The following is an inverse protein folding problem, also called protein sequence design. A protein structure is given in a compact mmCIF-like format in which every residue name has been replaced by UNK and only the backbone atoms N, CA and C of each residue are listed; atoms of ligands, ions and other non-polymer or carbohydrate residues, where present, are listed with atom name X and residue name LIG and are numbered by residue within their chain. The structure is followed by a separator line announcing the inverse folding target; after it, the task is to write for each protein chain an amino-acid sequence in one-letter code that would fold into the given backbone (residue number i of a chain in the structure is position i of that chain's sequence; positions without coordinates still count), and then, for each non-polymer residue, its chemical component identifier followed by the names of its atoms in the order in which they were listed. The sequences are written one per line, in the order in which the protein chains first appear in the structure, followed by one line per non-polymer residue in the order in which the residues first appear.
data_IF_761841056367
#
_entry.id   IF_761841056367
#
_cell.length_a   1.000
_cell.length_b   1.000
_cell.length_c   1.000
_cell.angle_alpha   90.00
_cell.angle_beta   90.00
_cell.angle_gamma   90.00
#
_symmetry.space_group_name_H-M   'P 1'
#
loop_
_entity.id
_entity.type
_entity.pdbx_description
1 polymer ?
#
# COMPACT_ATOMS: atom_id res chain seq x y z
N UNK A 1 -18.57 -11.04 7.51
CA UNK A 1 -17.31 -10.90 7.05
C UNK A 1 -17.34 -10.94 5.68
N UNK A 2 -17.19 -8.95 5.49
CA UNK A 2 -17.39 -8.46 4.45
C UNK A 2 -16.45 -7.91 4.20
N UNK A 3 -15.50 -7.21 5.53
CA UNK A 3 -14.90 -5.81 5.45
C UNK A 3 -13.52 -6.27 4.65
N UNK A 4 -13.12 -7.63 4.30
CA UNK A 4 -11.65 -7.66 3.88
C UNK A 4 -11.12 -6.99 2.13
N UNK A 5 -12.37 -7.78 1.56
CA UNK A 5 -12.10 -7.41 0.05
C UNK A 5 -12.56 -6.11 -0.10
N UNK A 6 -13.51 -5.33 0.59
CA UNK A 6 -13.60 -3.95 0.26
C UNK A 6 -11.89 -3.01 0.99
N UNK A 7 -11.30 -3.48 1.83
CA UNK A 7 -10.01 -3.02 2.28
C UNK A 7 -8.61 -3.33 0.77
N UNK A 8 -8.26 -4.41 0.66
CA UNK A 8 -7.79 -4.64 -0.85
C UNK A 8 -8.72 -3.96 -1.79
N UNK A 9 -9.75 -4.32 -2.20
CA UNK A 9 -10.70 -3.24 -3.02
C UNK A 9 -9.70 -1.59 -3.42
N UNK A 10 -9.84 -1.18 -2.48
CA UNK A 10 -9.88 0.51 -2.02
C UNK A 10 -8.26 0.16 -2.03
N UNK A 11 -7.20 -0.35 -1.65
CA UNK A 11 -5.46 0.21 -1.97
C UNK A 11 -5.26 -0.53 -3.30
N UNK A 12 -6.19 -1.18 -4.22
CA UNK A 12 -5.36 -1.52 -5.21
C UNK A 12 -6.65 -0.37 -6.68
N UNK A 13 -7.15 0.31 -5.81
CA UNK A 13 -8.25 1.51 -6.42
C UNK A 13 -6.84 2.94 -6.49
N UNK A 14 -6.38 2.91 -4.99
CA UNK A 14 -5.69 3.65 -5.40
C UNK A 14 -4.22 3.67 -5.44
N UNK A 15 -3.62 2.16 -5.87
CA UNK A 15 -3.09 2.46 -6.49
C UNK A 15 -2.72 2.34 -8.36
N UNK A 16 -3.87 1.77 -8.93
CA UNK A 16 -4.35 2.61 -10.33
C UNK A 16 -4.42 3.75 -10.02
N UNK A 17 -5.29 4.53 -9.31
CA UNK A 17 -4.63 5.92 -9.43
C UNK A 17 -3.56 6.45 -9.19
N UNK A 18 -2.92 6.38 -8.25
CA UNK A 18 -1.10 6.75 -8.98
C UNK A 18 -0.67 6.37 -9.70
N UNK A 19 -0.82 5.44 -9.87
CA UNK A 19 0.31 4.70 -11.77
C UNK A 19 -0.36 5.16 -12.57
N UNK A 20 -1.68 5.97 -12.69
CA UNK A 20 -1.99 7.17 -13.72
C UNK A 20 -1.65 8.13 -13.53
N UNK A 21 -0.98 8.66 -12.27
CA UNK A 21 -0.72 10.05 -12.14
C UNK A 21 0.28 10.25 -13.10
N UNK A 22 1.32 9.45 -13.35
CA UNK A 22 1.87 9.80 -14.49
C UNK A 22 2.14 10.30 -15.70
N UNK A 23 0.57 9.96 -16.34
CA UNK A 23 -0.49 10.91 -17.33
C UNK A 23 -0.67 12.25 -17.12
N UNK A 24 -0.08 13.10 -15.64
CA UNK A 24 -1.07 13.75 -15.34
C UNK A 24 -2.84 14.10 -15.21
N UNK A 25 -3.50 14.93 -14.04
CA UNK A 25 -4.50 14.49 -13.53
C UNK A 25 -5.41 14.77 -14.54
N UNK A 26 -5.55 15.54 -15.95
CA UNK A 26 -6.23 14.97 -16.98
C UNK A 26 -6.29 13.87 -17.64
N UNK A 27 -4.70 13.40 -18.03
CA UNK A 27 -4.58 12.09 -18.55
C UNK A 27 -5.21 11.00 -18.12
N UNK A 28 -5.46 11.17 -16.27
CA UNK A 28 -6.05 10.17 -15.86
C UNK A 28 -7.30 10.25 -15.88
N UNK A 29 -8.09 11.07 -15.91
CA UNK A 29 -9.69 11.15 -15.76
C UNK A 29 -9.82 10.89 -17.08
N UNK A 30 -9.28 10.79 -18.70
CA UNK A 30 -9.84 10.33 -19.94
C UNK A 30 -9.60 8.78 -20.01
N UNK A 31 -8.19 8.28 -18.88
CA UNK A 31 -8.42 6.60 -18.95
C UNK A 31 -9.42 6.64 -18.18
N UNK A 32 -9.88 6.38 -17.12
CA UNK A 32 -11.06 6.25 -16.59
C UNK A 32 -12.60 6.52 -17.31
N UNK A 33 -12.70 7.57 -18.17
CA UNK A 33 -13.49 7.67 -19.11
C UNK A 33 -13.64 7.00 -19.92
N UNK A 34 -12.77 6.57 -20.97
CA UNK A 34 -12.57 5.80 -22.21
C UNK A 34 -12.42 4.30 -21.62
N UNK A 35 -12.11 4.10 -20.19
CA UNK A 35 -12.22 2.55 -19.75
C UNK A 35 -13.68 2.46 -19.51
N UNK A 36 -14.52 3.38 -18.84
CA UNK A 36 -16.14 3.18 -18.40
C UNK A 36 -16.90 2.82 -20.12
N UNK A 37 -16.99 4.33 -20.71
CA UNK A 37 -17.26 4.12 -22.03
C UNK A 37 -17.24 3.37 -23.06
N UNK A 38 -16.15 2.67 -23.49
CA UNK A 38 -15.58 2.04 -24.42
C UNK A 38 -15.59 0.24 -24.11
N UNK A 39 -15.24 0.16 -22.65
CA UNK A 39 -15.47 -1.02 -22.20
C UNK A 39 -16.14 -1.22 -21.09
N UNK A 40 -16.73 -0.62 -20.88
CA UNK A 40 -17.84 -0.86 -19.38
C UNK A 40 -16.94 -1.39 -18.45
N UNK A 41 -15.95 -0.64 -18.09
CA UNK A 41 -15.17 -0.77 -16.89
C UNK A 41 -15.31 0.45 -16.11
N UNK A 42 -16.38 0.09 -15.14
CA UNK A 42 -16.32 1.86 -13.99
C UNK A 42 -15.02 1.67 -13.31
N UNK A 43 -14.24 2.42 -12.08
CA UNK A 43 -13.30 2.41 -11.39
C UNK A 43 -13.85 1.65 -10.17
N UNK A 44 -14.83 1.29 -9.75
CA UNK A 44 -15.08 0.59 -8.61
C UNK A 44 -15.21 -1.02 -8.73
N UNK A 45 -15.02 -1.10 -10.03
CA UNK A 45 -15.00 -3.17 -10.61
C UNK A 45 -14.18 -3.47 -11.12
N UNK A 46 -12.71 -2.62 -11.10
CA UNK A 46 -11.66 -2.94 -11.42
C UNK A 46 -10.94 -3.91 -10.67
N UNK A 47 -11.17 -3.82 -9.06
CA UNK A 47 -10.54 -4.69 -8.49
C UNK A 47 -11.11 -6.30 -8.27
N UNK A 48 -12.44 -6.05 -8.93
CA UNK A 48 -13.07 -7.54 -9.57
C UNK A 48 -12.83 -8.06 -11.08
N UNK A 49 -12.26 -7.64 -11.93
CA UNK A 49 -12.02 -7.85 -12.84
C UNK A 49 -10.42 -6.83 -13.67
N UNK A 50 -9.18 -7.68 -12.73
CA UNK A 50 -8.02 -6.99 -13.64
C UNK A 50 -7.51 -7.15 -14.75
N UNK A 51 -7.76 -8.85 -15.46
CA UNK A 51 -8.05 -9.21 -16.49
C UNK A 51 -8.46 -8.37 -18.01
N UNK A 52 -9.86 -7.81 -17.65
CA UNK A 52 -10.67 -6.75 -18.41
C UNK A 52 -9.92 -5.02 -18.49
N UNK A 53 -9.28 -5.05 -17.54
CA UNK A 53 -8.22 -3.47 -16.81
C UNK A 53 -7.25 -3.33 -17.95
N UNK A 54 -6.62 -5.03 -17.91
CA UNK A 54 -5.18 -4.67 -18.40
C UNK A 54 -5.54 -4.72 -19.58
N UNK A 55 -6.53 -5.77 -20.19
CA UNK A 55 -6.81 -5.52 -21.62
C UNK A 55 -7.02 -3.76 -22.17
N UNK A 56 -7.75 -3.49 -21.46
CA UNK A 56 -8.23 -1.69 -21.30
C UNK A 56 -6.74 -1.03 -21.81
N UNK A 57 -6.23 -0.98 -20.95
CA UNK A 57 -4.80 -0.17 -20.80
C UNK A 57 -4.25 -0.53 -22.46
N UNK A 58 -3.46 -2.05 -22.43
CA UNK A 58 -3.15 -2.28 -23.33
C UNK A 58 -4.18 -1.76 -24.90
N UNK A 59 -5.39 -1.62 -25.26
CA UNK A 59 -6.09 -1.28 -25.93
C UNK A 59 -5.75 0.22 -26.44
N UNK A 60 -5.64 1.15 -25.48
CA UNK A 60 -5.43 2.48 -25.29
C UNK A 60 -4.13 3.00 -25.45
N UNK A 61 -2.98 2.01 -24.79
CA UNK A 61 -1.92 2.26 -25.19
C UNK A 61 -0.53 1.32 -25.69
N UNK A 62 -1.44 0.61 -26.62
CA UNK A 62 -1.00 -0.77 -27.40
C UNK A 62 0.55 -1.25 -25.98
N UNK A 63 1.54 -1.10 -26.63
CA UNK A 63 2.93 -1.86 -26.20
C UNK A 63 3.04 -1.17 -24.91
N UNK A 64 2.90 0.30 -24.68
CA UNK A 64 3.27 1.52 -23.39
C UNK A 64 2.16 0.78 -22.24
N UNK A 65 1.15 0.03 -22.62
CA UNK A 65 0.23 0.03 -21.71
C UNK A 65 1.62 -1.24 -20.62
N UNK A 66 2.32 -1.95 -20.51
CA UNK A 66 3.22 -2.58 -19.92
C UNK A 66 3.70 -2.15 -18.87
N UNK A 67 4.42 -0.08 -19.10
CA UNK A 67 5.12 0.64 -18.31
C UNK A 67 3.52 0.88 -17.20
N UNK A 68 2.93 1.42 -17.88
CA UNK A 68 1.47 1.65 -16.83
C UNK A 68 1.33 0.46 -15.24
N UNK A 69 1.15 -0.77 -16.41
CA UNK A 69 0.81 -2.07 -15.42
C UNK A 69 1.78 -2.00 -14.25
N UNK A 70 3.43 -1.85 -14.54
CA UNK A 70 4.38 -2.10 -13.64
C UNK A 70 4.50 -0.79 -12.37
N UNK A 71 3.87 0.30 -12.99
CA UNK A 71 3.62 1.33 -12.43
C UNK A 71 2.77 1.22 -11.11
N UNK A 72 1.65 0.42 -11.54
CA UNK A 72 0.05 0.00 -10.73
C UNK A 72 0.89 -1.16 -9.54
N UNK A 73 1.45 -2.16 -10.14
CA UNK A 73 2.08 -3.26 -9.34
C UNK A 73 3.05 -2.64 -8.41
N UNK A 74 3.91 -1.68 -8.56
CA UNK A 74 4.62 -1.29 -7.82
C UNK A 74 4.39 -0.72 -6.58
N UNK A 75 3.20 0.24 -6.73
CA UNK A 75 2.19 0.78 -5.91
C UNK A 75 1.23 0.30 -5.38
N UNK A 76 1.04 -0.98 -5.59
CA UNK A 76 0.10 -2.16 -5.17
C UNK A 76 0.88 -2.69 -3.87
N UNK A 77 2.02 -3.24 -4.54
CA UNK A 77 2.95 -4.03 -3.50
C UNK A 77 3.46 -3.15 -2.69
N UNK A 78 3.66 -2.01 -2.40
CA UNK A 78 4.54 -1.10 -1.93
C UNK A 78 3.76 -0.51 -0.89
N UNK A 79 1.93 -0.24 -0.94
CA UNK A 79 0.72 -0.48 -0.14
C UNK A 79 0.76 -1.44 0.77
N UNK A 80 1.03 -2.61 0.42
CA UNK A 80 0.90 -3.85 1.20
C UNK A 80 2.12 -3.99 1.56
N UNK A 81 2.94 -3.40 1.98
CA UNK A 81 4.52 -3.51 2.03
C UNK A 81 4.85 -4.92 2.15
N UNK A 82 4.60 -5.43 0.44
CA UNK A 82 5.50 -6.27 -0.03
C UNK A 82 6.57 -5.79 -1.03
N UNK A 83 7.37 -6.54 -1.60
CA UNK A 83 8.43 -5.91 -2.78
C UNK A 83 8.22 -6.30 -3.82
N UNK A 84 7.91 -5.97 -4.74
CA UNK A 84 7.63 -5.85 -5.97
C UNK A 84 8.60 -6.75 -6.89
N UNK A 85 8.72 -7.46 -7.40
CA UNK A 85 9.73 -8.09 -8.62
C UNK A 85 9.20 -7.90 -9.71
N UNK A 86 9.86 -7.92 -10.86
CA UNK A 86 9.27 -7.87 -12.19
C UNK A 86 9.87 -9.10 -12.74
N UNK A 87 8.55 -9.78 -13.17
CA UNK A 87 9.48 -11.72 -14.05
C UNK A 87 8.50 -11.05 -15.21
N UNK A 88 9.41 -11.11 -16.23
CA UNK A 88 9.19 -10.32 -17.67
C UNK A 88 8.12 -10.85 -18.42
N UNK A 89 7.12 -12.06 -18.18
CA UNK A 89 6.49 -13.08 -18.49
C UNK A 89 5.28 -13.42 -17.78
N UNK A 90 5.00 -12.56 -17.02
CA UNK A 90 3.63 -13.00 -16.09
C UNK A 90 2.54 -11.29 -16.18
N UNK A 91 1.58 -12.12 -16.53
CA UNK A 91 0.49 -11.23 -16.62
C UNK A 91 -0.03 -10.49 -15.44
N UNK A 92 -0.37 -9.08 -16.00
CA UNK A 92 -0.68 -8.27 -14.64
C UNK A 92 -1.78 -8.69 -13.92
N UNK A 93 -2.62 -9.42 -14.49
CA UNK A 93 -3.69 -9.97 -13.83
C UNK A 93 -3.27 -10.79 -12.27
N UNK A 94 -2.11 -11.43 -12.59
CA UNK A 94 -1.87 -12.77 -12.14
C UNK A 94 -0.94 -12.27 -10.67
N UNK A 95 -0.57 -11.05 -11.04
CA UNK A 95 0.33 -10.58 -9.85
C UNK A 95 -0.83 -9.65 -8.91
N UNK A 96 -2.35 -9.09 -9.33
CA UNK A 96 -2.82 -8.94 -8.93
C UNK A 96 -4.01 -9.88 -7.67
N UNK A 97 -3.82 -10.90 -8.46
CA UNK A 97 -4.76 -11.91 -7.76
C UNK A 97 -3.96 -13.05 -7.34
N UNK A 98 -2.24 -13.32 -7.20
CA UNK A 98 -1.34 -13.50 -6.06
C UNK A 98 -1.68 -13.05 -5.13
N UNK A 99 -1.90 -11.78 -4.75
CA UNK A 99 -1.85 -10.36 -3.87
C UNK A 99 -2.64 -10.31 -3.01
N UNK A 100 -4.14 -10.76 -3.94
CA UNK A 100 -5.43 -10.52 -3.39
C UNK A 100 -5.10 -11.97 -2.53
N UNK A 101 -5.08 -12.93 -3.13
CA UNK A 101 -5.19 -14.68 -2.08
C UNK A 101 -4.13 -14.33 -0.74
N UNK A 102 -3.07 -13.65 -1.23
CA UNK A 102 -2.20 -13.62 -0.20
C UNK A 102 -2.92 -12.83 1.04
N UNK A 103 -3.30 -11.99 0.53
CA UNK A 103 -3.91 -10.78 1.57
C UNK A 103 -5.46 -11.53 2.33
N UNK A 104 -5.79 -12.66 1.49
CA UNK A 104 -7.23 -12.84 2.21
C UNK A 104 -6.56 -14.46 3.28
N UNK A 105 -5.19 -14.96 2.94
CA UNK A 105 -4.74 -16.06 3.45
C UNK A 105 -3.74 -15.53 4.71
N UNK A 106 -3.31 -14.55 4.77
CA UNK A 106 -2.25 -13.71 6.28
C UNK A 106 -3.22 -14.30 7.44
N UNK A 107 -4.45 -14.12 7.63
CA UNK A 107 -5.03 -14.36 8.94
C UNK A 107 -5.09 -15.98 9.58
N UNK A 108 -4.74 -17.01 8.76
CA UNK A 108 -4.54 -18.73 9.52
C UNK A 108 -3.34 -18.68 10.54
N UNK A 109 -2.32 -17.34 10.79
CA UNK A 109 -1.12 -17.44 11.45
C UNK A 109 -0.89 -16.68 12.37
N UNK A 110 -2.00 -15.43 12.92
CA UNK A 110 -1.85 -14.35 13.93
C UNK A 110 -2.52 -15.09 14.96
N UNK A 111 -3.26 -16.16 15.20
CA UNK A 111 -3.51 -16.08 16.78
C UNK A 111 -2.63 -16.97 17.76
N UNK A 112 -1.83 -17.16 17.32
CA UNK A 112 -0.76 -18.19 18.44
C UNK A 112 0.24 -17.27 19.17
N UNK A 113 0.55 -16.23 19.69
CA UNK A 113 1.56 -15.46 19.58
C UNK A 113 1.18 -14.25 21.10
N UNK A 114 0.00 -14.58 21.66
CA UNK A 114 -0.88 -13.52 22.87
C UNK A 114 -1.18 -14.66 23.93
N UNK A 115 -0.77 -15.97 24.22
CA UNK A 115 -0.67 -16.84 25.40
C UNK A 115 0.18 -17.08 25.91
N UNK A 116 0.96 -16.13 26.32
CA UNK A 116 1.82 -16.74 27.80
C UNK A 116 2.68 -15.67 28.35
N UNK A 117 2.03 -15.00 29.38
CA UNK A 117 2.96 -14.39 30.59
C UNK A 117 1.73 -13.78 31.09
N UNK A 118 1.06 -13.92 31.93
CA UNK A 118 0.84 -13.29 32.69
C UNK A 118 0.82 -13.74 34.74
N UNK A 119 1.63 -13.10 35.27
CA UNK A 119 1.86 -13.28 36.88
C UNK A 119 2.77 -14.32 37.02
N UNK A 120 4.16 -13.50 37.55
CA UNK A 120 4.35 -13.48 39.47
C UNK A 120 4.58 -12.02 39.96
N UNK A 121 4.32 -11.52 40.36
CA UNK A 121 4.28 -10.68 41.39
C UNK A 121 5.05 -10.89 42.84
N UNK A 122 6.48 -10.08 42.86
CA UNK A 122 7.27 -10.62 44.07
C UNK A 122 7.69 -8.31 44.48
N UNK A 123 6.83 -7.74 45.55
CA UNK A 123 7.15 -6.66 45.78
C UNK A 123 8.61 -6.79 46.90
N UNK A 124 9.45 -6.20 46.72
CA UNK A 124 10.11 -5.74 48.15
C UNK A 124 11.11 -3.77 48.62
N UNK A 125 11.31 -3.71 49.10
CA UNK A 125 11.33 -2.26 49.62
C UNK A 125 12.27 -1.19 48.72
N UNK A 126 11.86 0.12 48.55
CA UNK A 126 12.81 1.22 48.79
C UNK A 126 13.71 1.36 50.35
N UNK A 127 15.09 1.78 49.94
CA UNK A 127 15.82 2.63 50.64
C UNK A 127 16.84 3.99 49.64
N UNK A 128 16.41 4.82 49.77
CA UNK A 128 17.25 6.18 49.95
C UNK A 128 18.60 6.19 50.00
N UNK A 129 18.77 7.29 48.92
CA UNK A 129 19.83 8.71 49.65
C UNK A 129 21.56 8.57 48.90
N UNK A 130 22.28 9.10 48.33
CA UNK A 130 21.87 10.98 48.69
C UNK A 130 22.60 11.44 46.91
N UNK A 131 22.42 12.39 46.89
CA UNK A 131 22.48 13.36 46.02
C UNK A 131 23.82 14.13 45.27
N UNK A 132 23.97 13.83 44.18
CA UNK A 132 25.03 15.05 43.76
C UNK A 132 24.69 15.55 41.93
N UNK A 133 23.78 16.89 41.90
CA UNK A 133 23.91 17.97 41.65
C UNK A 133 25.04 18.22 40.35
N UNK A 134 25.05 18.84 39.18
CA UNK A 134 24.45 19.99 38.97
C UNK A 134 24.05 20.32 37.14
N UNK A 135 23.70 20.96 36.69
CA UNK A 135 22.31 21.56 36.50
C UNK A 135 22.19 21.41 34.59
N UNK A 136 20.83 22.30 34.47
CA UNK A 136 20.08 22.31 33.25
C UNK A 136 21.17 22.71 32.05
N UNK A 137 20.95 22.91 30.85
CA UNK A 137 21.35 23.79 29.72
C UNK A 137 20.15 23.40 28.71
N UNK A 138 19.32 24.41 28.86
CA UNK A 138 18.18 24.72 27.54
C UNK A 138 19.04 25.26 26.66
N UNK A 139 19.13 24.98 25.26
CA UNK A 139 19.63 25.85 23.99
C UNK A 139 18.20 25.33 22.97
N UNK A 140 17.83 25.90 22.86
CA UNK A 140 16.62 26.94 22.02
C UNK A 140 16.41 26.28 20.50
N UNK A 141 15.83 26.50 19.93
CA UNK A 141 15.04 25.93 18.64
C UNK A 141 15.80 27.06 17.55
N UNK A 142 16.49 26.64 16.59
CA UNK A 142 16.84 27.49 15.30
C UNK A 142 16.32 26.53 14.19
N UNK A 143 16.16 27.73 13.03
CA UNK A 143 14.92 26.87 12.04
C UNK A 143 15.89 25.96 10.67
N UNK A 144 15.72 25.10 10.47
CA UNK A 144 15.97 24.69 9.10
C UNK A 144 14.63 24.35 8.09
N UNK A 145 14.03 25.51 7.74
CA UNK A 145 13.57 26.28 6.89
C UNK A 145 14.77 27.00 6.18
N UNK A 146 15.53 25.93 4.89
CA UNK A 146 16.02 26.53 3.48
C UNK A 146 16.46 25.85 3.00
N UNK A 147 16.59 25.84 1.12
CA UNK A 147 17.02 25.22 0.24
C UNK A 147 16.74 23.55 0.08
N UNK A 148 16.16 23.34 -0.27
CA UNK A 148 16.01 22.39 -2.01
C UNK A 148 14.89 22.89 -3.22
N UNK A 149 15.45 24.03 -3.49
CA UNK A 149 15.05 24.92 -4.82
C UNK A 149 15.01 23.52 -6.09
#
# INVERSE_FOLDING_TARGET
MVEKGKAFDKLFIEAVDEGLTVLGESGRQMIFFHLENSYSIKKHKIPKKPEAFATGLEKIFGAGASVIEKLILKSLYSKLGLKYEDREERPFAEYVNEVKEADDAKEAKQDNRRRSSSSNRQSLEVRSSQQSSIPCMEMEKEDFSYFYR
#
